data_IF_582143927345
#
_entry.id   IF_582143927345
#
_cell.length_a   1.000
_cell.length_b   1.000
_cell.length_c   1.000
_cell.angle_alpha   90.00
_cell.angle_beta   90.00
_cell.angle_gamma   90.00
#
_symmetry.space_group_name_H-M   'P 1'
#
loop_
_entity.id
_entity.type
_entity.pdbx_description
1 polymer ?
#
# COMPACT_ATOMS: atom_id res chain seq x y z
N UNK A 1 1.50 63.05 51.01
CA UNK A 1 1.63 61.99 50.25
C UNK A 1 2.12 61.10 50.18
N UNK A 2 1.98 59.54 50.46
CA UNK A 2 2.66 58.71 50.75
C UNK A 2 2.29 57.76 51.73
N UNK A 3 0.98 56.72 51.40
CA UNK A 3 0.42 55.96 51.94
C UNK A 3 -0.55 55.11 50.96
N UNK A 4 -0.08 55.15 49.19
CA UNK A 4 -1.07 54.29 48.93
C UNK A 4 -0.01 52.95 48.05
N UNK A 5 1.47 53.12 48.63
CA UNK A 5 2.38 52.13 48.14
C UNK A 5 2.85 51.60 47.91
N UNK A 6 2.35 51.05 49.54
CA UNK A 6 2.38 49.49 50.83
C UNK A 6 1.95 48.48 50.35
N UNK A 7 0.40 48.77 50.30
CA UNK A 7 -0.66 47.89 50.32
C UNK A 7 -0.30 46.88 48.62
N UNK A 8 -0.25 48.18 47.87
CA UNK A 8 0.08 47.24 46.07
C UNK A 8 1.25 46.26 46.35
N UNK A 9 2.16 46.12 46.64
CA UNK A 9 3.86 45.47 47.08
C UNK A 9 2.86 44.46 48.10
N UNK A 10 2.30 44.33 48.67
CA UNK A 10 1.76 43.14 49.74
C UNK A 10 1.07 42.11 48.27
N UNK A 11 0.27 42.66 48.06
CA UNK A 11 -0.95 41.83 47.08
C UNK A 11 0.35 41.38 45.81
N UNK A 12 1.32 42.11 45.38
CA UNK A 12 1.91 41.67 44.29
C UNK A 12 3.09 40.17 45.11
N UNK A 13 3.25 40.69 46.32
CA UNK A 13 3.92 39.29 47.35
C UNK A 13 3.45 38.06 47.15
N UNK A 14 1.97 38.43 47.46
CA UNK A 14 0.83 37.15 47.99
C UNK A 14 0.58 36.54 46.21
N UNK A 15 -0.18 36.96 45.26
CA UNK A 15 0.76 36.46 43.67
C UNK A 15 1.64 35.91 43.32
N UNK A 16 2.95 36.34 43.83
CA UNK A 16 3.77 35.59 43.26
C UNK A 16 4.06 34.32 44.28
N UNK A 17 3.92 34.61 45.53
CA UNK A 17 4.11 33.27 46.29
C UNK A 17 3.28 31.78 46.03
N UNK A 18 1.71 32.72 45.35
CA UNK A 18 0.80 31.69 45.05
C UNK A 18 1.21 30.93 43.18
N UNK A 19 1.50 32.17 42.42
CA UNK A 19 2.20 31.53 41.45
C UNK A 19 3.46 30.69 41.15
N UNK A 20 4.03 30.61 42.53
CA UNK A 20 5.16 30.10 42.42
C UNK A 20 4.80 28.56 43.15
N UNK A 21 3.53 29.17 44.45
CA UNK A 21 3.11 27.61 44.76
C UNK A 21 2.25 26.66 43.42
N UNK A 22 1.52 27.26 42.81
CA UNK A 22 0.80 26.57 41.82
C UNK A 22 1.73 26.25 40.89
N UNK A 23 3.16 26.30 40.61
CA UNK A 23 4.20 25.72 39.55
C UNK A 23 5.20 24.55 40.12
N UNK A 24 4.61 24.25 41.63
CA UNK A 24 5.48 23.38 42.41
C UNK A 24 4.27 22.25 42.20
N UNK A 25 3.37 22.72 42.27
CA UNK A 25 1.75 21.24 41.97
C UNK A 25 1.96 21.07 40.87
N UNK A 26 2.42 21.00 39.95
CA UNK A 26 2.49 20.51 38.32
C UNK A 26 3.24 19.05 39.31
N UNK A 27 2.27 18.02 39.37
CA UNK A 27 2.81 16.69 39.15
C UNK A 27 3.53 16.32 37.67
N UNK A 28 4.98 16.11 38.23
CA UNK A 28 5.96 15.79 37.04
C UNK A 28 5.31 13.98 37.07
N UNK A 29 4.54 14.04 36.66
CA UNK A 29 4.17 12.18 35.99
C UNK A 29 4.57 12.65 34.75
N UNK A 30 6.56 13.03 34.72
CA UNK A 30 6.66 12.03 33.63
C UNK A 30 6.97 11.02 34.00
N UNK A 31 5.75 9.85 33.95
CA UNK A 31 5.59 8.55 33.58
C UNK A 31 6.42 8.04 32.62
N UNK A 32 7.34 7.43 33.08
CA UNK A 32 8.02 6.65 31.33
C UNK A 32 7.01 6.27 31.19
N UNK A 33 6.13 6.70 29.60
CA UNK A 33 5.08 6.43 28.79
C UNK A 33 6.08 4.89 28.24
N UNK A 34 5.16 4.01 29.09
CA UNK A 34 6.09 2.31 28.19
C UNK A 34 5.88 2.16 26.89
N UNK A 35 6.60 2.37 26.17
CA UNK A 35 6.11 2.36 24.50
C UNK A 35 4.58 1.54 24.14
N UNK A 36 3.97 2.22 23.38
CA UNK A 36 2.82 1.40 23.15
C UNK A 36 2.67 0.11 22.52
N UNK A 37 2.69 -1.27 23.18
CA UNK A 37 2.55 -2.66 22.51
C UNK A 37 1.48 -3.19 21.51
N UNK A 38 1.82 -2.80 20.36
CA UNK A 38 0.91 -2.91 19.44
C UNK A 38 0.43 -4.78 18.90
N UNK A 39 -0.52 -5.05 18.56
CA UNK A 39 -0.06 -6.68 18.44
C UNK A 39 -0.35 -6.07 16.68
N UNK A 40 -0.11 -6.88 16.10
CA UNK A 40 -0.16 -7.69 14.24
C UNK A 40 -1.81 -6.87 13.69
N UNK A 41 -2.57 -7.66 14.29
CA UNK A 41 -4.17 -7.25 13.88
C UNK A 41 -3.98 -5.72 14.47
N UNK A 42 -3.61 -4.44 15.09
CA UNK A 42 -4.37 -3.30 15.44
C UNK A 42 -3.06 -2.68 14.02
N UNK A 43 -1.92 -2.73 14.20
CA UNK A 43 -1.00 -2.24 12.92
C UNK A 43 -1.84 -2.94 11.58
N UNK A 44 -2.29 -4.10 11.19
CA UNK A 44 -3.02 -4.20 9.75
C UNK A 44 -3.99 -3.66 9.82
N UNK A 45 -4.99 -2.87 10.82
CA UNK A 45 -5.87 -2.25 10.96
C UNK A 45 -5.86 -0.81 10.86
N UNK A 46 -5.00 -0.34 11.54
CA UNK A 46 -4.05 1.40 11.64
C UNK A 46 -3.94 1.61 9.70
N UNK A 47 -2.81 0.26 9.14
CA UNK A 47 -2.67 0.57 7.46
C UNK A 47 -3.66 0.89 6.76
N UNK A 48 -4.95 0.09 6.90
CA UNK A 48 -6.42 0.38 6.24
C UNK A 48 -7.04 1.50 6.38
N UNK A 49 -6.96 2.21 7.52
CA UNK A 49 -7.71 3.46 7.87
C UNK A 49 -6.17 4.45 7.65
N UNK A 50 -5.31 4.50 7.82
CA UNK A 50 -4.85 5.56 7.84
C UNK A 50 -3.61 6.01 6.62
N UNK A 51 -3.57 4.76 6.12
CA UNK A 51 -2.45 4.73 4.67
C UNK A 51 -2.93 5.91 3.39
N UNK A 52 -2.23 7.21 3.36
CA UNK A 52 -2.43 7.98 2.31
C UNK A 52 -2.82 7.13 1.33
N UNK A 53 -2.12 6.51 0.69
CA UNK A 53 -2.27 6.02 -0.46
C UNK A 53 -3.21 4.95 -1.08
N UNK A 54 -3.90 4.39 0.49
CA UNK A 54 -5.41 3.64 -0.17
C UNK A 54 -6.33 4.79 0.32
N UNK A 55 -6.25 5.73 0.88
CA UNK A 55 -7.00 7.08 0.76
C UNK A 55 -7.67 7.73 -0.83
N UNK A 56 -6.31 7.68 -1.12
CA UNK A 56 -5.96 8.34 -2.17
C UNK A 56 -7.04 7.28 -3.38
N UNK A 57 -6.83 6.43 -3.46
CA UNK A 57 -7.87 5.35 -4.83
C UNK A 57 -9.45 5.40 -3.83
N UNK A 58 -9.64 5.66 -2.84
CA UNK A 58 -11.27 6.10 -2.52
C UNK A 58 -11.57 7.43 -3.29
N UNK A 59 -10.61 8.66 -2.98
CA UNK A 59 -11.16 9.63 -3.69
C UNK A 59 -10.79 9.94 -4.93
N UNK A 60 -9.77 9.22 -5.76
CA UNK A 60 -9.86 9.01 -7.35
C UNK A 60 -11.46 7.89 -7.52
N UNK A 61 -11.71 6.91 -6.68
CA UNK A 61 -13.19 6.35 -7.55
C UNK A 61 -14.24 7.33 -6.93
N UNK A 62 -14.19 8.35 -6.00
CA UNK A 62 -15.07 9.16 -6.04
C UNK A 62 -15.49 10.18 -7.15
N UNK A 63 -14.22 10.61 -7.18
CA UNK A 63 -13.96 11.50 -8.12
C UNK A 63 -14.81 10.64 -9.88
N UNK A 64 -14.85 9.86 -10.04
CA UNK A 64 -15.33 9.55 -10.76
C UNK A 64 -16.94 9.19 -11.35
N UNK A 65 -17.88 9.61 -9.77
CA UNK A 65 -19.14 9.95 -9.76
C UNK A 65 -19.03 11.23 -10.38
N UNK A 66 -18.96 12.11 -10.06
CA UNK A 66 -18.71 13.50 -10.51
C UNK A 66 -18.34 13.81 -12.28
N UNK A 67 -17.12 12.83 -12.33
CA UNK A 67 -17.55 12.59 -14.06
C UNK A 67 -18.00 12.05 -14.84
N UNK A 68 -19.06 11.24 -14.19
CA UNK A 68 -19.74 10.23 -14.80
C UNK A 68 -21.19 11.54 -14.82
N UNK A 69 -21.19 12.09 -13.59
CA UNK A 69 -22.00 13.12 -14.08
C UNK A 69 -22.15 14.72 -14.77
N UNK A 70 -20.82 14.86 -14.42
CA UNK A 70 -20.54 15.78 -15.75
C UNK A 70 -20.85 15.32 -17.45
N UNK A 71 -20.43 13.81 -17.58
CA UNK A 71 -20.69 13.70 -18.93
C UNK A 71 -22.17 13.42 -19.27
N UNK A 72 -23.08 14.11 -18.79
CA UNK A 72 -24.58 14.28 -19.05
C UNK A 72 -24.66 15.47 -19.25
N UNK A 73 -24.11 16.29 -18.81
CA UNK A 73 -24.33 17.39 -19.21
C UNK A 73 -24.48 17.86 -20.77
N UNK A 74 -25.17 18.92 -21.26
CA UNK A 74 -25.43 19.60 -22.19
C UNK A 74 -24.04 20.61 -22.68
N UNK A 75 -23.96 20.70 -23.55
CA UNK A 75 -23.18 21.47 -24.15
C UNK A 75 -23.40 23.26 -23.92
N UNK A 76 -22.96 23.90 -23.88
CA UNK A 76 -23.63 25.40 -24.06
C UNK A 76 -24.04 25.85 -25.40
N UNK A 77 -25.09 26.49 -24.99
CA UNK A 77 -25.29 26.74 -26.87
C UNK A 77 -24.22 28.08 -27.01
N UNK A 78 -24.69 28.06 -28.19
CA UNK A 78 -23.37 29.03 -28.75
C UNK A 78 -23.68 29.86 -29.76
N UNK A 79 -23.38 30.99 -29.61
CA UNK A 79 -23.98 32.50 -30.18
C UNK A 79 -23.07 32.82 -31.02
N UNK A 80 -23.44 33.00 -32.00
CA UNK A 80 -22.46 34.11 -33.53
C UNK A 80 -23.13 35.56 -33.85
N UNK A 81 -22.12 36.02 -34.08
CA UNK A 81 -22.36 37.22 -34.99
C UNK A 81 -21.42 37.29 -36.20
N UNK A 82 -21.86 37.70 -37.43
CA UNK A 82 -21.10 37.75 -38.58
C UNK A 82 -22.31 38.43 -39.41
N UNK A 83 -21.99 38.18 -40.63
CA UNK A 83 -22.46 39.00 -42.27
C UNK A 83 -23.13 38.02 -43.05
N UNK A 84 -23.97 37.99 -43.24
CA UNK A 84 -23.96 37.30 -44.54
C UNK A 84 -24.92 37.38 -45.55
N UNK A 85 -24.27 37.12 -46.75
CA UNK A 85 -24.54 37.30 -48.67
C UNK A 85 -24.09 38.88 -48.08
N UNK A 86 -22.88 39.29 -47.93
CA UNK A 86 -22.08 40.78 -47.58
C UNK A 86 -21.46 40.80 -48.97
N UNK A 87 -21.26 41.74 -50.05
CA UNK A 87 -20.70 41.59 -50.91
C UNK A 87 -19.53 42.19 -50.62
N UNK A 88 -18.50 41.34 -51.23
CA UNK A 88 -16.90 42.21 -51.32
C UNK A 88 -16.67 43.40 -51.53
N UNK A 89 -15.46 44.02 -50.43
CA UNK A 89 -15.27 45.56 -50.57
C UNK A 89 -14.76 45.94 -52.07
N UNK A 90 -15.77 46.85 -52.70
CA UNK A 90 -15.52 47.48 -53.77
C UNK A 90 -15.91 46.52 -55.50
N UNK A 91 -16.79 45.94 -54.71
CA UNK A 91 -18.14 45.58 -55.57
C UNK A 91 -19.08 46.92 -55.60
N UNK A 92 -19.76 46.77 -56.56
CA UNK A 92 -20.76 48.37 -57.10
C UNK A 92 -21.90 47.32 -56.96
N UNK A 93 -22.82 47.81 -55.95
CA UNK A 93 -24.19 47.21 -55.71
C UNK A 93 -25.33 47.72 -56.23
N UNK A 94 -26.11 47.45 -57.16
CA UNK A 94 -26.51 48.42 -57.76
C UNK A 94 -28.17 48.46 -57.10
N UNK A 95 -28.75 46.87 -56.26
CA UNK A 95 -29.83 47.67 -55.49
C UNK A 95 -29.78 47.17 -54.35
N UNK A 96 -29.75 48.49 -53.18
CA UNK A 96 -30.18 48.40 -52.09
C UNK A 96 -30.32 46.85 -51.27
N UNK A 97 -31.04 45.92 -51.96
CA UNK A 97 -30.84 44.34 -50.78
C UNK A 97 -29.84 43.57 -50.98
N UNK A 98 -29.14 44.18 -51.83
CA UNK A 98 -27.85 43.41 -52.40
C UNK A 98 -26.64 43.90 -51.31
N UNK A 99 -26.83 44.93 -50.26
CA UNK A 99 -25.82 44.99 -49.34
C UNK A 99 -25.36 43.88 -48.02
N UNK A 100 -26.25 42.93 -48.19
CA UNK A 100 -26.08 41.74 -47.02
C UNK A 100 -26.90 42.33 -45.63
N UNK A 101 -26.75 41.21 -44.65
CA UNK A 101 -26.93 41.33 -43.62
C UNK A 101 -25.71 41.05 -42.58
N UNK A 102 -26.37 41.92 -41.49
CA UNK A 102 -25.67 41.50 -39.72
C UNK A 102 -26.73 40.28 -39.40
N UNK A 103 -25.83 39.33 -39.09
CA UNK A 103 -26.63 37.87 -38.81
C UNK A 103 -26.25 37.58 -37.30
N UNK A 104 -27.30 37.43 -36.36
CA UNK A 104 -27.51 37.18 -34.94
C UNK A 104 -27.41 35.29 -35.00
N UNK A 105 -26.86 34.84 -34.73
CA UNK A 105 -27.12 33.15 -34.49
C UNK A 105 -26.57 32.76 -32.80
N UNK A 106 -28.31 31.75 -32.64
CA UNK A 106 -27.78 30.73 -31.85
C UNK A 106 -28.11 29.30 -31.46
N UNK A 107 -27.22 28.45 -31.74
CA UNK A 107 -26.62 27.40 -31.68
C UNK A 107 -27.18 26.22 -30.42
N UNK A 108 -27.84 24.89 -30.56
CA UNK A 108 -27.45 24.63 -29.07
C UNK A 108 -28.08 22.51 -29.91
N UNK A 109 -26.96 21.94 -29.45
CA UNK A 109 -27.12 20.56 -29.15
C UNK A 109 -28.08 19.83 -28.46
N UNK A 110 -28.99 19.29 -28.97
CA UNK A 110 -29.51 18.54 -28.15
C UNK A 110 -29.02 17.04 -27.91
N UNK A 111 -28.51 16.62 -27.15
CA UNK A 111 -27.49 15.01 -27.06
C UNK A 111 -29.14 14.04 -26.98
N UNK A 112 -28.83 12.97 -27.46
CA UNK A 112 -29.51 12.10 -27.35
C UNK A 112 -29.34 11.26 -25.81
N UNK A 113 -30.51 11.41 -24.74
CA UNK A 113 -30.53 11.00 -23.09
C UNK A 113 -29.47 9.35 -23.47
N UNK A 114 -30.19 8.69 -24.22
CA UNK A 114 -29.18 7.18 -24.36
C UNK A 114 -28.06 7.19 -24.28
N UNK A 115 -27.47 7.89 -25.15
CA UNK A 115 -25.93 7.78 -25.33
C UNK A 115 -25.36 8.81 -24.00
N UNK A 116 -25.84 9.62 -23.04
CA UNK A 116 -25.39 10.37 -22.09
C UNK A 116 -25.55 9.38 -21.19
N UNK A 117 -26.39 8.29 -20.81
CA UNK A 117 -26.72 7.60 -19.69
C UNK A 117 -25.85 6.04 -20.42
N UNK A 118 -25.68 5.62 -20.80
CA UNK A 118 -24.75 4.55 -21.39
C UNK A 118 -23.42 5.17 -21.28
N UNK A 119 -22.79 6.24 -21.49
CA UNK A 119 -21.75 6.71 -20.99
C UNK A 119 -21.60 6.69 -19.37
N UNK A 120 -22.47 7.78 -19.13
CA UNK A 120 -22.41 7.89 -17.54
C UNK A 120 -22.31 6.29 -16.98
N UNK A 121 -22.71 5.29 -17.26
CA UNK A 121 -22.45 4.16 -16.24
C UNK A 121 -21.06 3.27 -16.69
N UNK A 122 -20.40 3.63 -18.34
CA UNK A 122 -19.40 3.43 -18.37
C UNK A 122 -18.48 4.16 -17.50
N UNK A 123 -18.32 5.26 -17.24
CA UNK A 123 -17.51 5.87 -16.39
C UNK A 123 -17.49 5.91 -15.00
N UNK A 124 -18.84 5.53 -14.30
CA UNK A 124 -18.94 5.53 -13.25
C UNK A 124 -18.60 3.80 -12.93
N UNK A 125 -18.83 3.32 -13.75
CA UNK A 125 -17.83 1.73 -13.45
C UNK A 125 -16.48 1.99 -13.38
N UNK A 126 -15.97 2.74 -13.72
CA UNK A 126 -14.09 2.94 -13.76
C UNK A 126 -14.06 3.35 -12.04
N UNK A 127 -14.77 4.01 -11.36
CA UNK A 127 -14.87 3.95 -10.17
C UNK A 127 -14.90 2.55 -9.40
N UNK A 128 -15.27 1.82 -9.60
CA UNK A 128 -14.91 -0.33 -9.13
C UNK A 128 -13.75 -0.41 -9.04
N UNK A 129 -13.15 -0.41 -10.45
CA UNK A 129 -11.78 -0.46 -10.44
C UNK A 129 -10.62 -0.08 -9.72
N UNK A 130 -10.71 0.96 -9.16
CA UNK A 130 -10.11 2.08 -8.41
C UNK A 130 -10.21 1.12 -7.13
N UNK A 131 -11.08 0.50 -6.60
CA UNK A 131 -11.73 0.24 -5.36
C UNK A 131 -11.39 -1.27 -5.18
N UNK A 132 -10.99 -1.57 -6.23
CA UNK A 132 -10.56 -3.06 -6.46
C UNK A 132 -8.76 -2.60 -6.60
N UNK A 133 -8.41 -1.72 -7.15
CA UNK A 133 -7.16 -1.71 -7.02
C UNK A 133 -6.52 -0.99 -5.65
N UNK A 134 -7.58 -0.76 -4.67
CA UNK A 134 -7.00 -0.48 -3.10
C UNK A 134 -7.15 -1.60 -2.52
N UNK A 135 -8.04 -2.33 -3.20
CA UNK A 135 -8.27 -3.76 -1.90
C UNK A 135 -7.15 -4.87 -2.25
N UNK A 136 -6.39 -4.80 -3.75
CA UNK A 136 -5.08 -5.04 -4.16
C UNK A 136 -3.64 -4.82 -3.32
N UNK A 137 -4.30 -3.49 -3.16
CA UNK A 137 -2.46 -2.74 -2.85
C UNK A 137 -2.76 -3.31 -1.39
N UNK A 138 -3.87 -3.07 -0.13
CA UNK A 138 -3.88 -3.21 1.24
C UNK A 138 -3.27 -4.50 1.49
N UNK A 139 -3.81 -5.61 1.01
CA UNK A 139 -3.51 -6.91 0.71
C UNK A 139 -1.54 -7.08 0.82
N UNK A 140 -1.37 -6.64 -0.56
CA UNK A 140 0.08 -6.31 -0.34
C UNK A 140 0.72 -5.56 0.59
N UNK A 141 0.15 -4.14 1.29
CA UNK A 141 0.95 -3.21 2.68
C UNK A 141 0.67 -4.59 3.76
N UNK A 142 -0.33 -5.45 3.80
CA UNK A 142 -0.59 -6.55 5.05
C UNK A 142 0.19 -7.23 5.12
N UNK A 143 0.66 -7.93 3.43
CA UNK A 143 1.75 -8.86 3.62
C UNK A 143 2.96 -8.62 3.99
N UNK A 144 3.04 -6.72 3.42
CA UNK A 144 4.33 -6.26 4.05
C UNK A 144 4.78 -6.07 5.59
N UNK A 145 3.54 -5.64 6.17
CA UNK A 145 3.34 -5.29 7.43
C UNK A 145 3.78 -6.93 8.56
N UNK A 146 3.35 -7.62 7.81
CA UNK A 146 3.91 -9.20 8.15
C UNK A 146 5.30 -9.75 8.43
N UNK A 147 5.33 -9.16 7.24
CA UNK A 147 6.93 -9.55 6.99
C UNK A 147 7.92 -8.53 7.70
N UNK A 148 7.40 -7.31 7.92
CA UNK A 148 8.51 -6.47 8.71
C UNK A 148 8.21 -7.03 10.59
N UNK A 149 6.99 -6.64 10.88
CA UNK A 149 6.62 -7.64 12.04
C UNK A 149 6.97 -9.01 12.39
N UNK A 150 7.47 -10.11 11.56
CA UNK A 150 7.81 -11.03 11.93
C UNK A 150 9.80 -11.19 11.80
N UNK A 151 10.38 -10.21 11.28
CA UNK A 151 11.15 -9.75 11.18
C UNK A 151 11.58 -9.53 12.40
N UNK A 152 10.95 -8.67 12.67
CA UNK A 152 11.41 -7.72 14.34
C UNK A 152 11.07 -8.73 15.38
N UNK A 153 10.43 -9.88 15.09
CA UNK A 153 9.93 -10.79 16.12
C UNK A 153 11.52 -12.03 16.34
N UNK A 154 11.60 -12.11 15.19
CA UNK A 154 12.79 -13.03 15.26
C UNK A 154 14.06 -12.46 15.50
N UNK A 155 14.18 -11.27 15.26
CA UNK A 155 15.31 -10.35 15.72
C UNK A 155 15.65 -10.31 17.57
N UNK A 156 14.53 -10.17 18.17
CA UNK A 156 14.45 -9.86 19.53
C UNK A 156 14.87 -11.45 20.21
N UNK A 157 14.48 -12.66 19.08
CA UNK A 157 14.59 -13.57 19.39
C UNK A 157 16.27 -13.87 19.45
N UNK A 158 16.99 -13.67 18.27
CA UNK A 158 18.42 -13.61 17.91
C UNK A 158 19.28 -12.91 18.99
N UNK A 159 18.44 -11.78 19.55
CA UNK A 159 19.26 -10.97 20.51
C UNK A 159 19.14 -11.82 21.90
N UNK A 160 18.35 -12.19 22.23
CA UNK A 160 17.95 -13.06 23.22
C UNK A 160 18.96 -14.73 23.19
N UNK A 161 19.17 -15.21 21.96
CA UNK A 161 20.26 -16.58 22.06
C UNK A 161 21.75 -15.27 22.32
N UNK A 162 21.97 -14.92 21.49
CA UNK A 162 23.25 -14.18 21.74
C UNK A 162 23.92 -13.39 22.86
N UNK A 163 22.87 -13.02 23.40
CA UNK A 163 22.75 -12.62 25.19
C UNK A 163 22.85 -13.80 26.27
N UNK A 164 22.30 -14.99 26.08
CA UNK A 164 22.52 -15.86 26.13
C UNK A 164 24.52 -16.54 25.98
N UNK A 165 24.56 -16.70 25.08
CA UNK A 165 25.94 -16.86 24.41
C UNK A 165 27.20 -15.92 24.95
N UNK A 166 26.62 -14.91 24.86
CA UNK A 166 27.61 -14.10 25.63
C UNK A 166 28.34 -14.23 27.51
N UNK A 167 26.88 -14.38 27.95
CA UNK A 167 26.86 -15.06 29.39
C UNK A 167 27.98 -16.34 29.18
N UNK A 168 27.98 -17.29 28.55
CA UNK A 168 28.61 -18.55 28.53
C UNK A 168 30.46 -18.05 28.60
N UNK A 169 30.30 -17.22 26.99
CA UNK A 169 31.80 -16.70 26.81
C UNK A 169 32.23 -16.07 27.86
N UNK A 170 31.49 -14.94 28.24
CA UNK A 170 32.48 -14.31 29.37
C UNK A 170 32.57 -15.09 30.82
N UNK A 171 31.86 -16.21 31.12
CA UNK A 171 32.23 -17.28 32.15
C UNK A 171 33.70 -17.66 32.27
N UNK A 172 33.64 -18.23 30.51
CA UNK A 172 34.49 -18.93 29.60
C UNK A 172 36.26 -18.37 29.66
N UNK A 173 36.01 -16.62 29.52
CA UNK A 173 36.75 -15.59 29.29
C UNK A 173 38.00 -15.77 30.88
N UNK A 174 36.59 -15.56 31.95
CA UNK A 174 37.02 -15.45 33.40
C UNK A 174 37.59 -16.36 34.11
N UNK A 175 37.26 -17.66 33.16
CA UNK A 175 37.97 -19.04 34.01
C UNK A 175 39.59 -18.95 33.46
N UNK A 176 39.96 -18.90 32.13
CA UNK A 176 41.41 -18.74 31.74
C UNK A 176 41.88 -16.92 32.94
N UNK A 177 41.24 -16.14 32.65
CA UNK A 177 42.10 -15.26 33.57
C UNK A 177 42.56 -15.96 35.10
N UNK A 178 41.73 -16.32 35.70
CA UNK A 178 42.15 -17.16 37.25
C UNK A 178 43.11 -18.15 36.81
N UNK A 179 42.93 -18.93 35.79
CA UNK A 179 44.08 -19.82 35.29
C UNK A 179 45.66 -19.55 35.04
N UNK A 180 45.49 -18.52 34.32
CA UNK A 180 46.73 -18.06 33.61
C UNK A 180 47.88 -17.61 34.59
N UNK A 181 48.14 -17.26 35.86
CA UNK A 181 48.68 -17.24 36.85
C UNK A 181 49.37 -18.23 37.42
N UNK A 182 48.58 -19.24 36.87
CA UNK A 182 48.99 -21.02 37.59
C UNK A 182 49.73 -21.61 36.26
N UNK A 183 50.23 -21.29 35.18
CA UNK A 183 50.30 -21.56 34.02
C UNK A 183 49.36 -23.09 33.38
N UNK A 184 48.15 -22.74 33.94
CA UNK A 184 46.92 -23.95 33.42
C UNK A 184 46.35 -23.59 32.30
N UNK A 185 46.55 -22.34 31.33
CA UNK A 185 45.89 -21.52 30.52
C UNK A 185 46.60 -20.88 29.67
N UNK A 186 46.21 -20.54 28.32
CA UNK A 186 47.12 -20.16 27.52
C UNK A 186 46.62 -18.51 27.30
N UNK A 187 47.36 -17.38 27.26
CA UNK A 187 46.85 -15.89 26.78
C UNK A 187 46.11 -15.95 25.69
N UNK A 188 46.79 -16.78 24.67
CA UNK A 188 45.39 -16.45 23.36
C UNK A 188 44.45 -16.80 23.17
N UNK A 189 44.48 -17.84 23.81
CA UNK A 189 42.78 -18.46 24.69
C UNK A 189 41.95 -17.30 25.10
N UNK A 190 42.08 -16.65 26.48
CA UNK A 190 41.82 -14.95 26.61
C UNK A 190 41.39 -14.11 25.78
N UNK A 191 42.26 -14.02 25.06
CA UNK A 191 42.04 -13.14 23.37
C UNK A 191 41.18 -13.39 22.95
N UNK A 192 41.05 -14.89 22.33
CA UNK A 192 40.23 -15.41 21.07
C UNK A 192 39.09 -15.44 21.85
N UNK A 193 38.43 -15.86 23.26
CA UNK A 193 37.45 -15.38 23.92
C UNK A 193 36.79 -14.16 23.22
N UNK A 194 37.89 -13.24 24.30
CA UNK A 194 37.30 -11.78 24.41
C UNK A 194 36.76 -11.00 22.77
N UNK A 195 37.54 -12.02 21.42
CA UNK A 195 37.16 -11.40 20.22
C UNK A 195 36.12 -11.67 19.65
N UNK A 196 35.20 -12.96 19.93
CA UNK A 196 33.96 -13.49 20.14
C UNK A 196 33.26 -12.98 21.26
N UNK A 197 33.51 -12.42 22.11
CA UNK A 197 32.35 -11.35 22.65
C UNK A 197 32.20 -10.28 22.06
N UNK A 198 33.09 -9.43 21.96
CA UNK A 198 32.69 -8.39 20.80
C UNK A 198 32.21 -8.59 19.24
N UNK A 199 32.14 -9.52 18.85
CA UNK A 199 32.01 -10.37 17.42
C UNK A 199 30.26 -10.21 17.85
N UNK A 200 29.91 -11.17 19.16
CA UNK A 200 28.49 -11.64 19.75
C UNK A 200 27.86 -9.92 19.56
N UNK A 201 28.49 -9.14 20.39
CA UNK A 201 28.37 -7.51 20.83
C UNK A 201 27.39 -7.02 19.13
N UNK A 202 28.30 -7.03 18.12
CA UNK A 202 28.49 -6.51 16.88
C UNK A 202 27.06 -6.79 16.71
N UNK A 203 26.41 -8.75 16.00
CA UNK A 203 25.66 -9.00 16.55
C UNK A 203 24.74 -8.98 16.97
N UNK A 204 24.34 -8.36 17.88
CA UNK A 204 23.36 -7.58 18.78
C UNK A 204 23.01 -6.27 18.34
N UNK A 205 23.96 -5.46 18.09
CA UNK A 205 23.58 -3.99 17.48
C UNK A 205 23.27 -4.22 16.18
N UNK A 206 23.61 -5.59 15.00
CA UNK A 206 23.01 -5.65 13.81
C UNK A 206 21.28 -5.76 13.77
N UNK A 207 21.07 -6.58 15.13
CA UNK A 207 19.97 -7.21 15.48
C UNK A 207 18.92 -5.68 15.84
N UNK A 208 19.14 -4.91 16.87
CA UNK A 208 18.90 -3.39 17.16
C UNK A 208 18.91 -2.62 15.98
N UNK A 209 19.56 -2.53 14.62
CA UNK A 209 19.34 -1.91 13.29
C UNK A 209 18.06 -2.47 13.06
N UNK A 210 18.01 -4.14 13.07
CA UNK A 210 16.93 -4.63 12.10
C UNK A 210 15.81 -4.25 12.58
N UNK A 211 15.29 -4.17 14.05
CA UNK A 211 14.39 -3.78 14.57
C UNK A 211 13.79 -2.23 14.57
N UNK A 212 15.14 -1.42 14.42
CA UNK A 212 15.04 0.02 14.09
C UNK A 212 13.92 0.42 12.73
N UNK A 213 14.56 -0.59 11.89
CA UNK A 213 14.36 -0.34 10.40
C UNK A 213 12.93 -0.86 10.33
N UNK A 214 12.57 -1.74 10.81
CA UNK A 214 11.31 -2.62 10.95
C UNK A 214 10.36 -1.52 11.70
N UNK A 215 10.38 -1.17 12.30
CA UNK A 215 9.82 0.08 13.15
C UNK A 215 9.58 1.06 12.19
N UNK A 216 10.72 2.05 11.80
CA UNK A 216 10.09 3.13 10.64
C UNK A 216 9.59 2.97 9.38
N UNK A 217 9.61 1.61 8.84
CA UNK A 217 8.86 1.38 7.50
C UNK A 217 7.24 0.67 8.71
N UNK A 218 6.94 0.31 9.08
CA UNK A 218 5.31 0.24 9.91
C UNK A 218 5.39 1.75 10.40
N UNK A 219 5.65 2.11 11.14
CA UNK A 219 5.48 3.84 11.10
C UNK A 219 5.06 4.06 10.02
N UNK A 220 5.94 4.15 8.66
CA UNK A 220 5.47 4.32 7.14
C UNK A 220 4.11 4.12 6.75
N UNK A 221 4.13 2.78 7.51
CA UNK A 221 2.59 2.44 6.51
C UNK A 221 1.40 2.46 7.17
N UNK A 222 1.68 2.55 8.87
CA UNK A 222 0.49 3.20 9.49
C UNK A 222 0.04 4.65 9.28
N UNK A 223 0.97 5.42 8.14
CA UNK A 223 0.95 7.03 8.38
C UNK A 223 1.25 7.90 10.07
N UNK A 224 2.31 6.85 10.25
CA UNK A 224 2.59 7.41 11.58
C UNK A 224 4.11 8.37 11.88
N UNK A 225 4.25 9.09 12.90
CA UNK A 225 6.01 9.60 12.65
C UNK A 225 6.65 8.61 12.25
N UNK A 226 7.63 8.42 11.84
CA UNK A 226 9.05 8.11 11.38
C UNK A 226 9.47 7.51 12.58
N UNK A 227 9.77 8.55 13.93
CA UNK A 227 10.68 8.48 14.86
C UNK A 227 9.27 7.56 15.79
N UNK A 228 8.15 7.45 15.67
CA UNK A 228 7.17 7.12 16.83
C UNK A 228 7.70 5.72 17.62
N UNK A 229 7.69 5.62 19.06
CA UNK A 229 8.38 4.52 19.57
C UNK A 229 7.20 3.64 20.10
N UNK A 230 7.51 2.34 19.64
CA UNK A 230 6.08 1.60 20.07
C UNK A 230 7.13 0.06 19.77
N UNK A 231 6.04 -0.84 20.94
CA UNK A 231 6.87 -2.24 20.98
C UNK A 231 5.95 -3.52 20.34
N UNK A 232 5.98 -4.22 19.81
CA UNK A 232 5.46 -5.63 19.27
C UNK A 232 5.24 -6.51 20.33
N UNK A 233 3.99 -7.17 20.12
CA UNK A 233 3.37 -8.72 20.37
C UNK A 233 4.20 -9.51 20.30
N UNK A 234 5.32 -10.06 21.42
CA UNK A 234 6.15 -10.81 20.91
C UNK A 234 5.32 -12.39 21.22
N UNK A 235 3.99 -12.84 21.56
CA UNK A 235 3.36 -14.03 21.86
C UNK A 235 2.67 -14.45 19.94
N UNK A 236 2.85 -13.75 19.55
CA UNK A 236 2.21 -14.07 18.21
C UNK A 236 3.16 -14.68 17.41
N UNK A 237 3.45 -15.93 16.76
CA UNK A 237 3.80 -16.20 15.79
C UNK A 237 2.38 -17.55 14.50
N UNK A 238 2.76 -17.39 13.45
CA UNK A 238 2.62 -17.26 12.26
C UNK A 238 2.12 -19.16 12.50
N UNK A 239 0.87 -19.31 12.28
CA UNK A 239 0.51 -20.59 12.18
C UNK A 239 0.09 -20.83 10.55
N UNK A 240 0.49 -22.08 9.95
CA UNK A 240 0.35 -22.54 8.43
C UNK A 240 -1.24 -23.00 8.53
N UNK A 241 -2.08 -22.43 8.41
CA UNK A 241 -3.14 -23.13 7.81
C UNK A 241 -3.73 -23.15 6.19
N UNK A 242 -4.03 -24.96 6.26
CA UNK A 242 -3.74 -24.74 4.57
C UNK A 242 -5.69 -24.33 4.65
N UNK A 243 -5.58 -23.85 3.29
CA UNK A 243 -6.52 -23.40 2.74
C UNK A 243 -7.34 -25.31 2.21
N UNK A 244 -9.15 -25.00 2.67
CA UNK A 244 -9.62 -26.37 2.99
C UNK A 244 -9.99 -26.78 0.98
N UNK A 245 -9.89 -25.68 0.04
CA UNK A 245 -9.58 -25.90 -1.39
C UNK A 245 -9.24 -25.20 -2.24
N UNK A 246 -8.35 -25.60 -3.28
CA UNK A 246 -7.97 -24.78 -4.01
C UNK A 246 -8.19 -24.66 -5.66
N UNK A 247 -9.42 -25.17 -5.60
CA UNK A 247 -9.96 -25.00 -6.78
C UNK A 247 -10.06 -23.75 -7.09
N UNK A 248 -10.23 -23.53 -9.04
CA UNK A 248 -10.53 -21.94 -9.37
C UNK A 248 -11.55 -21.85 -9.14
N UNK A 249 -12.64 -22.33 -9.19
CA UNK A 249 -14.04 -21.82 -8.65
C UNK A 249 -14.15 -20.69 -7.41
N UNK A 250 -13.35 -21.23 -5.98
CA UNK A 250 -13.32 -20.94 -5.11
C UNK A 250 -12.17 -19.99 -4.92
N UNK A 251 -10.99 -19.68 -5.90
CA UNK A 251 -10.35 -19.13 -5.65
C UNK A 251 -10.49 -17.76 -6.45
N UNK A 252 -11.80 -17.98 -7.43
CA UNK A 252 -11.98 -16.70 -7.91
C UNK A 252 -12.84 -15.69 -7.36
N UNK A 253 -13.48 -16.04 -6.27
CA UNK A 253 -14.08 -15.73 -5.51
C UNK A 253 -13.40 -14.74 -4.53
N UNK A 254 -12.22 -15.58 -3.85
CA UNK A 254 -11.40 -14.98 -3.10
C UNK A 254 -10.36 -13.73 -3.54
N UNK A 255 -9.85 -13.84 -4.95
CA UNK A 255 -8.64 -13.24 -5.30
C UNK A 255 -9.02 -11.93 -5.69
N UNK A 256 -8.70 -10.59 -5.33
CA UNK A 256 -9.35 -9.72 -5.41
C UNK A 256 -8.53 -9.25 -6.76
N UNK A 257 -7.66 -9.74 -7.35
CA UNK A 257 -6.59 -9.30 -8.45
C UNK A 257 -8.05 -10.02 -9.69
N UNK A 258 -8.40 -11.08 -9.71
CA UNK A 258 -9.45 -11.94 -10.57
C UNK A 258 -10.51 -10.94 -10.64
N UNK A 259 -11.14 -10.56 -9.08
CA UNK A 259 -12.15 -10.21 -9.48
C UNK A 259 -12.17 -8.53 -9.83
N UNK A 260 -10.89 -7.97 -9.68
CA UNK A 260 -10.74 -6.45 -10.86
C UNK A 260 -10.82 -6.98 -12.17
N UNK A 261 -9.97 -8.43 -12.02
CA UNK A 261 -10.26 -8.72 -13.84
C UNK A 261 -11.77 -8.77 -14.39
N UNK A 262 -12.14 -9.19 -13.64
CA UNK A 262 -13.97 -9.17 -13.81
C UNK A 262 -14.52 -7.74 -13.80
N UNK A 263 -14.41 -6.81 -13.10
CA UNK A 263 -14.38 -5.65 -13.15
C UNK A 263 -14.23 -5.40 -14.27
N UNK A 264 -12.94 -5.26 -14.49
CA UNK A 264 -12.40 -4.68 -16.23
C UNK A 264 -13.53 -5.09 -17.34
N UNK A 265 -13.71 -6.45 -17.16
CA UNK A 265 -14.49 -7.10 -18.15
C UNK A 265 -15.92 -6.46 -18.52
N UNK A 266 -16.38 -6.51 -17.45
CA UNK A 266 -17.52 -5.46 -16.85
C UNK A 266 -17.43 -3.65 -17.44
N UNK A 267 -16.53 -3.15 -17.32
CA UNK A 267 -16.14 -2.07 -17.41
C UNK A 267 -16.48 -1.81 -18.95
N UNK A 268 -15.56 -2.99 -19.92
CA UNK A 268 -15.64 -3.17 -21.45
C UNK A 268 -16.74 -3.19 -21.75
N UNK A 269 -17.61 -4.24 -20.86
CA UNK A 269 -18.58 -4.25 -21.55
C UNK A 269 -19.64 -3.29 -21.50
N UNK A 270 -20.09 -2.41 -20.68
CA UNK A 270 -20.73 -1.01 -20.46
C UNK A 270 -19.83 0.05 -21.47
N UNK A 271 -18.68 -0.06 -22.23
CA UNK A 271 -18.14 0.39 -23.10
C UNK A 271 -18.53 0.27 -24.23
N UNK A 272 -18.61 -1.15 -24.61
CA UNK A 272 -19.46 -1.73 -25.38
C UNK A 272 -20.92 -1.26 -25.78
N UNK A 273 -21.38 -0.80 -24.43
CA UNK A 273 -22.91 -0.57 -24.82
C UNK A 273 -23.17 1.07 -25.29
N UNK A 274 -21.74 1.69 -25.00
CA UNK A 274 -21.80 3.22 -24.58
C UNK A 274 -21.39 3.70 -26.22
N UNK A 275 -20.70 2.57 -26.88
CA UNK A 275 -20.33 2.58 -28.22
C UNK A 275 -21.32 2.08 -29.46
N UNK A 276 -21.94 1.17 -29.26
CA UNK A 276 -23.55 0.84 -29.68
C UNK A 276 -24.72 2.25 -29.88
N UNK A 277 -24.54 2.96 -28.62
CA UNK A 277 -25.56 4.16 -28.93
C UNK A 277 -24.95 5.10 -29.39
N UNK A 278 -23.66 4.74 -30.56
CA UNK A 278 -23.50 5.59 -30.91
C UNK A 278 -23.79 5.78 -32.52
N UNK A 279 -24.77 4.58 -32.63
CA UNK A 279 -25.75 4.74 -33.50
C UNK A 279 -27.08 5.58 -33.96
N UNK A 280 -27.08 6.25 -32.34
CA UNK A 280 -28.41 7.14 -32.10
C UNK A 280 -28.12 8.39 -32.62
N UNK A 281 -29.28 8.60 -33.45
CA UNK A 281 -29.02 10.21 -33.94
C UNK A 281 -29.17 11.29 -32.79
N UNK A 282 -28.69 12.19 -33.26
CA UNK A 282 -28.43 13.94 -32.63
C UNK A 282 -29.06 14.51 -33.18
N UNK A 283 -30.01 15.68 -31.87
CA UNK A 283 -30.30 16.92 -32.74
C UNK A 283 -29.70 17.72 -32.58
N UNK A 284 -29.71 18.77 -33.43
CA UNK A 284 -29.37 20.30 -33.03
C UNK A 284 -30.49 21.33 -33.89
N UNK A 285 -30.36 22.48 -32.85
CA UNK A 285 -31.43 23.69 -33.24
C UNK A 285 -30.67 25.02 -33.24
N UNK A 286 -30.79 25.63 -34.47
CA UNK A 286 -30.24 26.73 -34.47
C UNK A 286 -31.24 27.73 -34.93
N UNK A 287 -31.01 29.06 -34.71
CA UNK A 287 -31.59 30.20 -34.66
C UNK A 287 -31.02 31.45 -35.31
N UNK A 288 -31.29 32.07 -36.31
CA UNK A 288 -30.41 33.25 -36.74
C UNK A 288 -31.35 34.20 -37.19
N UNK A 289 -31.02 35.44 -36.78
CA UNK A 289 -32.05 36.19 -36.43
C UNK A 289 -31.07 37.48 -38.11
N UNK A 290 -31.12 37.76 -38.77
CA UNK A 290 -31.17 38.64 -39.47
C UNK A 290 -31.66 40.16 -40.08
N UNK A 291 -30.56 41.25 -39.93
CA UNK A 291 -30.86 42.21 -39.89
C UNK A 291 -29.82 42.72 -41.11
N UNK A 292 -30.77 43.70 -42.17
CA UNK A 292 -30.37 44.19 -43.35
C UNK A 292 -29.61 45.11 -43.00
N UNK A 293 -28.64 45.40 -43.86
CA UNK A 293 -27.83 46.92 -44.52
C UNK A 293 -28.42 47.59 -45.04
N UNK A 294 -29.54 47.23 -46.19
CA UNK A 294 -30.16 48.15 -46.83
C UNK A 294 -31.39 48.78 -46.15
N UNK A 295 -31.82 49.60 -46.44
CA UNK A 295 -32.86 50.35 -45.88
C UNK A 295 -34.23 49.93 -46.64
N UNK A 296 -34.51 48.83 -47.49
CA UNK A 296 -35.56 49.07 -47.70
C UNK A 296 -35.99 47.17 -47.46
N UNK A 297 -35.23 46.83 -47.13
CA UNK A 297 -35.62 45.20 -46.54
C UNK A 297 -36.01 45.06 -45.42
N UNK A 298 -36.91 44.34 -44.82
CA UNK A 298 -37.44 43.72 -43.30
C UNK A 298 -36.94 42.67 -42.82
N UNK A 299 -36.56 42.74 -41.36
CA UNK A 299 -36.04 42.28 -40.61
C UNK A 299 -36.24 40.63 -40.81
N UNK A 300 -35.59 39.73 -41.08
CA UNK A 300 -36.04 38.33 -41.29
C UNK A 300 -34.99 37.64 -39.78
N UNK A 301 -36.21 35.95 -39.58
CA UNK A 301 -35.01 35.02 -39.04
C UNK A 301 -35.23 33.74 -39.81
N UNK A 302 -34.32 32.78 -39.50
CA UNK A 302 -34.67 31.20 -39.47
C UNK A 302 -34.34 30.38 -38.59
N UNK A 303 -35.56 29.49 -38.58
CA UNK A 303 -34.95 28.47 -37.84
C UNK A 303 -34.29 27.06 -38.35
N UNK A 304 -33.62 26.63 -37.98
CA UNK A 304 -32.97 25.22 -38.97
C UNK A 304 -33.05 24.33 -37.36
N UNK A 305 -33.68 23.12 -38.28
CA UNK A 305 -33.38 21.71 -37.52
C UNK A 305 -32.41 21.00 -38.34
N UNK A 306 -31.55 20.34 -37.83
CA UNK A 306 -30.44 19.35 -38.28
C UNK A 306 -30.45 18.36 -37.26
N UNK A 307 -30.32 16.81 -38.19
CA UNK A 307 -30.29 15.54 -37.18
C UNK A 307 -29.04 14.73 -38.12
N UNK A 308 -28.17 14.24 -36.91
CA UNK A 308 -26.88 13.42 -37.62
C UNK A 308 -27.56 12.13 -37.75
N UNK A 309 -27.11 11.12 -38.60
CA UNK A 309 -27.46 10.36 -39.12
C UNK A 309 -26.17 9.55 -39.06
N UNK A 310 -25.42 8.88 -38.25
CA UNK A 310 -24.26 7.49 -38.13
C UNK A 310 -24.40 6.40 -38.53
N UNK A 311 -25.91 5.95 -38.98
CA UNK A 311 -26.08 4.78 -39.82
C UNK A 311 -25.50 4.54 -41.15
N UNK A 312 -24.69 5.22 -41.74
CA UNK A 312 -24.43 4.93 -43.31
C UNK A 312 -22.97 4.47 -42.87
N UNK A 313 -22.43 3.85 -44.33
CA UNK A 313 -21.76 2.58 -44.18
C UNK A 313 -19.98 3.22 -43.76
N UNK A 314 -19.73 4.28 -44.11
CA UNK A 314 -18.45 5.31 -43.41
C UNK A 314 -18.70 5.87 -42.42
N UNK A 315 -19.88 6.36 -41.63
CA UNK A 315 -19.66 6.93 -40.25
C UNK A 315 -19.82 5.82 -39.58
N UNK A 316 -20.93 4.00 -39.82
CA UNK A 316 -20.68 3.59 -39.00
C UNK A 316 -19.65 2.09 -38.91
N UNK A 317 -18.63 2.01 -39.86
CA UNK A 317 -17.43 1.63 -39.88
C UNK A 317 -16.89 1.93 -38.77
N UNK A 318 -16.36 3.02 -38.12
CA UNK A 318 -16.13 3.22 -36.95
C UNK A 318 -16.74 2.74 -35.55
N UNK A 319 -17.66 3.09 -35.12
CA UNK A 319 -18.10 1.97 -34.02
C UNK A 319 -18.17 0.51 -33.76
N UNK A 320 -18.76 0.06 -35.11
CA UNK A 320 -18.39 -1.33 -35.62
C UNK A 320 -17.49 -1.89 -35.44
N UNK A 321 -15.75 -1.32 -35.82
CA UNK A 321 -14.51 -2.00 -35.88
C UNK A 321 -14.38 -1.73 -34.56
N UNK A 322 -14.80 -0.70 -33.94
CA UNK A 322 -14.25 -0.47 -31.95
C UNK A 322 -14.84 -1.42 -30.97
N UNK A 323 -16.16 -1.81 -31.27
CA UNK A 323 -17.03 -2.77 -30.72
C UNK A 323 -16.42 -4.47 -30.87
N UNK A 324 -15.57 -4.46 -32.15
CA UNK A 324 -15.35 -5.53 -32.66
C UNK A 324 -13.99 -5.83 -31.71
N UNK A 325 -13.48 -4.85 -31.99
CA UNK A 325 -11.85 -5.10 -31.06
C UNK A 325 -11.99 -5.22 -29.63
N UNK A 326 -12.82 -4.43 -29.00
CA UNK A 326 -13.36 -4.87 -27.30
C UNK A 326 -13.31 -6.27 -27.11
N UNK A 327 -14.74 -6.47 -28.27
CA UNK A 327 -14.93 -8.13 -28.19
C UNK A 327 -13.55 -9.35 -28.01
N UNK A 328 -12.50 -8.50 -28.65
CA UNK A 328 -11.53 -9.77 -28.39
C UNK A 328 -11.03 -9.32 -27.59
N UNK A 329 -10.55 -8.13 -27.01
CA UNK A 329 -10.54 -7.59 -25.92
C UNK A 329 -10.98 -8.47 -24.58
N UNK A 330 -12.01 -8.04 -24.75
CA UNK A 330 -12.58 -9.28 -23.48
C UNK A 330 -12.46 -10.70 -23.49
N UNK A 331 -12.45 -11.34 -24.78
CA UNK A 331 -11.93 -12.80 -24.66
C UNK A 331 -10.74 -12.70 -24.38
N UNK A 332 -9.68 -11.93 -24.46
CA UNK A 332 -8.40 -12.16 -24.07
C UNK A 332 -8.18 -12.14 -22.88
N UNK A 333 -8.81 -11.17 -21.95
CA UNK A 333 -8.90 -11.04 -20.52
C UNK A 333 -9.33 -11.98 -20.19
N UNK A 334 -10.80 -12.94 -20.56
CA UNK A 334 -11.41 -14.15 -19.62
C UNK A 334 -10.43 -15.33 -19.86
N UNK A 335 -9.67 -15.32 -20.90
CA UNK A 335 -8.65 -16.00 -20.94
C UNK A 335 -7.19 -15.97 -19.96
N UNK A 336 -6.85 -15.19 -19.90
CA UNK A 336 -5.88 -14.06 -18.78
C UNK A 336 -5.90 -14.42 -17.41
N UNK A 337 -7.84 -14.24 -17.66
CA UNK A 337 -8.17 -14.89 -16.25
C UNK A 337 -8.31 -16.13 -15.70
N UNK A 338 -8.69 -16.79 -16.83
CA UNK A 338 -8.47 -18.38 -16.72
C UNK A 338 -6.83 -18.89 -15.77
N UNK A 339 -6.05 -18.18 -16.83
CA UNK A 339 -4.39 -18.19 -17.01
C UNK A 339 -3.91 -18.06 -15.51
N UNK A 340 -4.49 -17.45 -14.74
CA UNK A 340 -3.89 -16.47 -13.60
C UNK A 340 -4.56 -17.18 -12.43
N UNK A 341 -5.63 -18.05 -12.73
CA UNK A 341 -6.68 -19.09 -11.73
C UNK A 341 -5.65 -20.32 -12.01
N UNK A 342 -5.27 -20.88 -12.77
CA UNK A 342 -4.73 -22.01 -13.00
C UNK A 342 -3.19 -21.90 -12.60
N UNK A 343 -2.39 -21.02 -12.65
CA UNK A 343 -1.16 -20.28 -12.30
C UNK A 343 -1.23 -20.63 -10.44
N UNK A 344 -2.39 -19.59 -10.13
CA UNK A 344 -2.33 -19.71 -8.91
C UNK A 344 -2.67 -21.25 -7.93
N UNK A 345 -3.43 -21.85 -8.50
CA UNK A 345 -3.21 -23.22 -8.53
C UNK A 345 -2.12 -23.95 -8.02
N UNK A 346 -1.60 -23.66 -9.47
CA UNK A 346 -0.15 -24.82 -9.16
C UNK A 346 0.25 -23.64 -8.07
N UNK A 347 0.76 -22.52 -8.03
CA UNK A 347 1.41 -21.84 -6.82
C UNK A 347 1.13 -22.41 -5.53
N UNK A 348 -0.23 -22.44 -5.37
CA UNK A 348 -0.48 -22.55 -3.64
C UNK A 348 -0.08 -23.86 -3.38
N UNK A 349 -0.25 -25.09 -4.16
CA UNK A 349 0.35 -26.32 -4.04
C UNK A 349 1.34 -26.44 -3.81
N UNK A 350 2.35 -25.79 -4.69
CA UNK A 350 3.90 -25.76 -4.40
C UNK A 350 3.96 -25.13 -3.30
N UNK A 351 4.05 -23.86 -3.02
CA UNK A 351 3.86 -23.36 -1.51
C UNK A 351 3.67 -24.05 -0.59
N UNK A 352 2.33 -25.19 -0.27
CA UNK A 352 2.16 -26.12 0.92
C UNK A 352 3.55 -27.01 0.48
N UNK A 353 3.76 -27.46 -0.35
CA UNK A 353 5.01 -28.67 -0.54
C UNK A 353 6.37 -27.81 0.43
N UNK A 354 6.32 -26.71 0.28
CA UNK A 354 7.72 -25.97 0.84
C UNK A 354 7.66 -25.90 1.91
N UNK A 355 6.40 -25.18 2.17
CA UNK A 355 6.28 -25.13 4.37
C UNK A 355 6.10 -25.94 4.78
N UNK A 356 5.84 -27.14 4.30
CA UNK A 356 6.12 -28.56 5.08
C UNK A 356 7.05 -29.36 5.39
N UNK A 357 7.90 -29.07 4.08
CA UNK A 357 9.07 -29.40 4.21
C UNK A 357 10.31 -28.63 5.00
N UNK A 358 9.95 -27.32 5.00
CA UNK A 358 10.65 -26.09 5.87
C UNK A 358 10.16 -26.57 7.64
N UNK A 359 8.85 -26.78 7.72
CA UNK A 359 8.51 -27.52 8.73
C UNK A 359 8.99 -28.92 9.53
N UNK A 360 9.02 -29.53 8.89
CA UNK A 360 10.00 -30.33 8.95
C UNK A 360 11.43 -30.61 9.94
N UNK A 361 12.28 -29.62 8.47
CA UNK A 361 13.44 -29.19 8.63
C UNK A 361 13.64 -28.37 9.81
N UNK A 362 12.31 -27.43 9.99
CA UNK A 362 13.57 -26.75 11.48
C UNK A 362 13.07 -27.51 12.41
N UNK A 363 12.39 -28.40 12.68
CA UNK A 363 11.55 -29.33 14.04
C UNK A 363 12.77 -30.48 13.89
N UNK A 364 13.48 -30.87 12.86
CA UNK A 364 14.91 -31.56 13.29
C UNK A 364 15.86 -31.07 13.92
N UNK A 365 15.71 -29.73 13.15
CA UNK A 365 17.00 -28.84 13.88
C UNK A 365 17.21 -28.73 15.39
N UNK A 366 15.89 -28.31 15.56
CA UNK A 366 15.28 -27.96 17.04
C UNK A 366 15.27 -28.79 18.12
N UNK A 367 14.77 -30.30 17.72
CA UNK A 367 14.73 -31.74 18.56
C UNK A 367 15.64 -32.14 18.27
N UNK A 368 16.60 -32.43 17.05
CA UNK A 368 17.80 -32.66 16.93
C UNK A 368 19.39 -32.58 17.33
N UNK A 369 19.39 -31.52 16.48
CA UNK A 369 20.75 -31.37 15.98
C UNK A 369 20.71 -30.11 17.24
N UNK A 370 20.20 -29.08 17.38
CA UNK A 370 20.77 -27.92 18.71
C UNK A 370 20.78 -29.01 19.85
N UNK A 371 20.29 -29.96 20.41
CA UNK A 371 20.40 -30.56 21.92
C UNK A 371 21.45 -31.38 21.76
N UNK A 372 22.04 -31.97 20.54
CA UNK A 372 23.25 -32.44 20.47
C UNK A 372 24.40 -31.60 20.72
N UNK A 373 24.32 -30.68 19.72
CA UNK A 373 25.37 -29.64 19.78
C UNK A 373 25.18 -29.09 21.47
N UNK A 374 24.41 -28.69 22.03
CA UNK A 374 24.14 -28.60 23.39
C UNK A 374 25.06 -29.50 24.64
N UNK A 375 24.76 -30.89 24.38
CA UNK A 375 25.40 -31.60 24.99
C UNK A 375 26.67 -32.10 24.38
N UNK A 376 26.98 -31.57 23.28
CA UNK A 376 28.42 -31.69 23.04
C UNK A 376 29.20 -30.92 23.56
N UNK A 377 28.62 -29.56 23.46
CA UNK A 377 29.21 -28.26 24.59
C UNK A 377 29.24 -28.49 25.99
N UNK A 378 28.52 -29.12 26.55
CA UNK A 378 28.07 -29.33 27.98
C UNK A 378 29.65 -29.83 28.14
N UNK A 379 29.51 -31.43 27.18
CA UNK A 379 30.91 -32.10 27.77
C UNK A 379 31.76 -31.90 27.67
N UNK A 380 32.53 -30.80 27.15
CA UNK A 380 33.62 -30.42 26.74
C UNK A 380 33.68 -29.05 27.49
N UNK A 381 32.44 -28.82 28.21
CA UNK A 381 33.11 -27.45 29.38
C UNK A 381 33.33 -28.34 30.39
N UNK A 382 32.60 -29.77 30.92
CA UNK A 382 33.18 -30.15 31.80
C UNK A 382 34.17 -30.81 32.08
N UNK A 383 35.01 -31.22 30.85
CA UNK A 383 36.16 -31.57 30.28
C UNK A 383 37.63 -30.58 30.69
N UNK A 384 37.30 -29.43 29.95
CA UNK A 384 37.85 -28.33 30.04
C UNK A 384 37.71 -27.98 31.70
N UNK A 385 36.75 -28.17 32.60
CA UNK A 385 36.82 -27.68 34.13
C UNK A 385 37.73 -28.66 34.59
N UNK A 386 37.97 -29.97 34.34
CA UNK A 386 38.92 -31.09 34.95
C UNK A 386 40.15 -30.84 34.47
N UNK A 387 40.43 -30.15 33.87
CA UNK A 387 41.77 -29.92 32.78
C UNK A 387 42.31 -30.94 31.83
N UNK A 388 40.77 -31.83 31.05
CA UNK A 388 41.30 -32.43 30.10
C UNK A 388 41.74 -32.12 28.96
N UNK A 389 40.67 -30.54 28.59
CA UNK A 389 40.91 -30.57 27.50
C UNK A 389 41.36 -28.86 26.97
N UNK A 390 41.63 -28.33 25.98
CA UNK A 390 41.93 -27.15 25.94
C UNK A 390 40.84 -25.67 25.58
N UNK A 391 41.08 -24.44 26.50
CA UNK A 391 39.62 -23.82 25.91
C UNK A 391 39.06 -23.40 24.49
N UNK A 392 40.56 -23.74 23.72
CA UNK A 392 39.96 -23.64 22.07
C UNK A 392 38.77 -24.80 21.41
N UNK A 393 38.81 -25.89 22.10
CA UNK A 393 37.89 -26.93 21.59
C UNK A 393 36.21 -26.88 22.55
N UNK A 394 36.18 -26.05 23.60
CA UNK A 394 35.43 -25.61 24.07
C UNK A 394 34.56 -24.37 22.96
N UNK A 395 35.58 -23.55 22.80
CA UNK A 395 34.68 -22.26 21.92
C UNK A 395 34.40 -22.83 20.38
N UNK A 396 35.22 -23.78 20.03
CA UNK A 396 34.64 -24.08 18.94
C UNK A 396 33.09 -24.87 18.75
N UNK A 397 33.03 -25.65 19.79
CA UNK A 397 31.43 -26.50 20.33
C UNK A 397 30.45 -25.09 20.84
N UNK A 398 31.03 -24.03 21.28
CA UNK A 398 30.26 -22.91 20.95
C UNK A 398 29.92 -22.56 19.73
N UNK A 399 30.74 -22.42 18.95
CA UNK A 399 30.36 -21.56 18.01
C UNK A 399 29.81 -22.20 17.10
N UNK A 400 29.63 -23.88 17.35
CA UNK A 400 28.82 -24.33 16.51
C UNK A 400 27.45 -24.46 16.67
N UNK A 401 27.19 -24.36 18.32
CA UNK A 401 25.86 -24.05 18.86
C UNK A 401 25.12 -23.12 18.27
N UNK A 402 26.16 -22.09 18.36
CA UNK A 402 25.80 -20.28 18.52
C UNK A 402 25.14 -20.19 17.07
N UNK A 403 26.12 -20.98 15.88
CA UNK A 403 25.44 -21.05 14.57
C UNK A 403 24.61 -21.58 14.33
N UNK A 404 24.30 -22.63 14.69
CA UNK A 404 23.28 -23.77 14.66
C UNK A 404 21.66 -23.13 15.30
N UNK A 405 22.20 -22.41 16.44
CA UNK A 405 20.50 -21.46 16.69
C UNK A 405 20.29 -20.78 15.79
N UNK A 406 20.76 -19.81 15.80
CA UNK A 406 20.94 -18.35 14.44
C UNK A 406 20.18 -19.46 13.16
N UNK A 407 20.68 -19.92 12.35
CA UNK A 407 20.55 -20.69 11.35
C UNK A 407 19.16 -21.46 11.81
N UNK A 408 18.91 -21.79 12.85
CA UNK A 408 17.17 -22.05 13.20
C UNK A 408 16.12 -21.02 13.14
N UNK A 409 16.66 -19.87 13.38
CA UNK A 409 16.31 -18.21 13.56
C UNK A 409 15.96 -17.98 12.63
N UNK A 410 16.91 -18.18 11.43
CA UNK A 410 16.76 -17.88 9.91
C UNK A 410 15.84 -18.41 9.07
N UNK A 411 15.68 -20.24 9.46
CA UNK A 411 15.05 -20.87 8.66
C UNK A 411 13.83 -20.50 9.24
N UNK A 412 13.40 -20.06 10.36
CA UNK A 412 11.89 -19.84 11.05
C UNK A 412 12.05 -18.60 10.56
N UNK A 413 12.62 -17.44 10.30
CA UNK A 413 11.97 -16.29 9.38
C UNK A 413 11.69 -16.60 7.76
N UNK A 414 12.78 -17.63 7.28
CA UNK A 414 11.94 -17.86 6.12
C UNK A 414 10.58 -18.37 5.92
N UNK A 415 10.35 -19.50 6.80
CA UNK A 415 9.07 -20.32 7.01
C UNK A 415 7.71 -19.55 7.13
N UNK A 416 8.28 -17.61 8.01
CA UNK A 416 7.14 -16.91 8.89
C UNK A 416 6.95 -16.21 7.26
N UNK A 417 8.21 -15.99 6.10
CA UNK A 417 8.10 -15.38 5.06
C UNK A 417 6.98 -15.83 4.03
N UNK A 418 7.38 -17.90 3.70
CA UNK A 418 6.44 -18.57 3.15
C UNK A 418 5.10 -18.48 3.83
N UNK A 419 4.91 -18.43 4.82
CA UNK A 419 3.53 -18.58 5.59
C UNK A 419 2.64 -17.19 4.47
N UNK A 420 3.48 -16.18 4.86
CA UNK A 420 2.90 -14.94 4.74
C UNK A 420 2.36 -14.14 3.22
N UNK A 421 3.48 -15.25 2.42
CA UNK A 421 3.30 -15.05 0.81
C UNK A 421 1.92 -16.16 0.76
N UNK A 422 2.17 -17.15 0.85
CA UNK A 422 0.96 -17.82 0.84
C UNK A 422 -0.52 -17.11 1.33
N UNK A 423 -0.69 -16.70 2.36
CA UNK A 423 -1.70 -15.57 2.95
C UNK A 423 -1.97 -15.00 1.97
N UNK A 424 -0.96 -14.30 1.45
CA UNK A 424 -1.02 -13.16 0.58
C UNK A 424 -1.63 -13.64 -0.51
N UNK A 425 -1.75 -14.61 -1.15
CA UNK A 425 -2.01 -15.47 -2.38
C UNK A 425 -3.47 -15.88 -2.33
N UNK A 426 -4.17 -15.70 -0.91
CA UNK A 426 -5.57 -16.70 -0.58
C UNK A 426 -6.27 -14.93 -0.20
N UNK A 427 -5.45 -13.77 -0.21
CA UNK A 427 -5.86 -12.47 0.60
C UNK A 427 -6.36 -12.69 1.89
N UNK A 428 -5.83 -13.10 3.09
CA UNK A 428 -6.21 -13.34 4.27
C UNK A 428 -5.36 -12.33 5.29
#
# INVERSE_FOLDING_TARGET
MNCANTENWKYMKQLIKYTIALLVYLPADAAAQQAPVLSLDTILQRIDRNNILLQSYSLKAESYKYSADASTAWMAPMVGVGTFMTPYPGQMIMDPRDKGNIMLQIEQDIPNRAKLNARKRYIESQGNLERATRDITLNDFKAQAKRLYFNWLVALQRINVLQENEKIMTTMKKIEEVRYPYNQSQLGSSFKAEARIEENRNMVRMQEGTIGKARAWLNSLMNAKGNEVFEIDTTHSPVFARANNYDTASLSLIRKDVLKMSENIGVMQLNIESMKMQKKPEFRIRFDQMFPLGSSMPNAYSIMGMISIPIVPWSSKMYKSEIKAMQFSIQGMEKEKAAMLQETQGMLYGMEYEIRTMQKRIQSMEEKIVPALQKTLDANFISYQENKMQLTQVIDAWEALTMMQMDVLDEKLKLYEMIVDYEKQLYR
#
